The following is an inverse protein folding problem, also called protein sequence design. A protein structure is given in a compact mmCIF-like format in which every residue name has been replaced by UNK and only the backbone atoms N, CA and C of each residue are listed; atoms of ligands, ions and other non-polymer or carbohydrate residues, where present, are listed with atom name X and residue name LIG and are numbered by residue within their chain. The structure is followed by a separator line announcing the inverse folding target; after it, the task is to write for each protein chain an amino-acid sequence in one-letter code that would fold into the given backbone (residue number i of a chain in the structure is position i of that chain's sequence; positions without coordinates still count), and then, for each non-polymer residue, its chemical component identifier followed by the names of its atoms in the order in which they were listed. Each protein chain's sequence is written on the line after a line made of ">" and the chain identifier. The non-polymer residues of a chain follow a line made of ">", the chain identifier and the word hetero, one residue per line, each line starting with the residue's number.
data_IF_811900076504
#
_entry.id   IF_811900076504
#
_cell.length_a   1.000
_cell.length_b   1.000
_cell.length_c   1.000
_cell.angle_alpha   90.00
_cell.angle_beta   90.00
_cell.angle_gamma   90.00
#
_symmetry.space_group_name_H-M   'P 1'
#
loop_
_entity.id
_entity.type
_entity.pdbx_description
1 polymer ?
#
# COMPACT_ATOMS: atom_id res chain seq x y z
N UNK A 1 -21.93 23.84 -10.10
CA UNK A 1 -22.51 22.39 -9.91
C UNK A 1 -21.25 21.81 -8.55
N UNK A 2 -20.36 21.56 -8.67
CA UNK A 2 -19.51 21.10 -7.30
C UNK A 2 -19.80 22.17 -5.58
N UNK A 3 -19.94 23.36 -5.84
CA UNK A 3 -20.10 24.33 -5.01
C UNK A 3 -22.03 24.28 -4.07
N UNK A 4 -22.97 23.98 -5.36
CA UNK A 4 -24.42 23.68 -4.93
C UNK A 4 -24.50 22.42 -4.36
N UNK A 5 -23.46 21.56 -4.78
CA UNK A 5 -23.82 19.94 -4.09
C UNK A 5 -22.77 20.30 -2.43
N UNK A 6 -21.92 20.94 -2.73
CA UNK A 6 -21.17 21.31 -0.85
C UNK A 6 -22.32 21.76 -0.46
N UNK A 7 -22.95 23.04 -0.51
CA UNK A 7 -24.01 23.22 0.37
C UNK A 7 -25.34 22.66 0.38
N UNK A 8 -26.32 21.41 -0.43
CA UNK A 8 -26.89 20.91 -0.06
C UNK A 8 -26.66 19.94 0.85
N UNK A 9 -25.36 19.39 0.47
CA UNK A 9 -24.79 18.43 1.72
C UNK A 9 -25.05 18.76 3.07
N UNK A 10 -23.96 20.02 2.98
CA UNK A 10 -23.88 20.98 4.57
C UNK A 10 -25.28 21.05 4.93
N UNK A 11 -26.32 21.33 4.08
CA UNK A 11 -27.66 21.83 5.12
C UNK A 11 -28.28 20.23 5.06
N UNK A 12 -27.99 19.37 4.51
CA UNK A 12 -28.70 17.86 4.60
C UNK A 12 -27.83 17.09 6.26
N UNK A 13 -26.47 17.38 5.92
CA UNK A 13 -25.45 16.35 7.36
C UNK A 13 -25.01 17.40 7.84
N UNK A 14 -25.37 18.94 8.03
CA UNK A 14 -24.92 19.64 9.22
C UNK A 14 -23.33 19.64 9.57
N UNK A 15 -22.86 19.66 10.49
CA UNK A 15 -21.24 19.66 10.70
C UNK A 15 -20.77 18.06 11.40
N UNK A 16 -21.36 17.01 10.39
CA UNK A 16 -21.06 15.95 10.54
C UNK A 16 -19.27 15.12 9.95
N UNK A 17 -18.69 14.32 10.47
CA UNK A 17 -17.54 13.59 9.84
C UNK A 17 -18.04 13.16 8.59
N UNK A 18 -19.46 12.93 7.83
CA UNK A 18 -19.54 12.82 6.81
C UNK A 18 -18.96 13.75 6.31
N UNK A 19 -19.39 15.40 6.27
CA UNK A 19 -19.47 16.15 5.24
C UNK A 19 -18.36 16.67 5.40
N UNK A 20 -17.21 16.35 6.98
CA UNK A 20 -16.09 16.89 6.40
C UNK A 20 -15.27 15.95 5.51
N UNK A 21 -15.39 14.37 5.53
CA UNK A 21 -15.16 14.02 4.39
C UNK A 21 -15.21 14.14 3.05
N UNK A 22 -16.71 14.35 2.56
CA UNK A 22 -17.27 15.31 1.55
C UNK A 22 -16.01 16.41 0.94
N UNK A 23 -16.04 17.21 2.03
CA UNK A 23 -15.11 18.26 1.65
C UNK A 23 -13.83 17.99 1.53
N UNK A 24 -13.32 17.04 2.24
CA UNK A 24 -11.55 16.60 1.87
C UNK A 24 -11.73 15.73 0.61
N UNK A 25 -12.48 15.13 -0.28
CA UNK A 25 -13.03 14.72 -1.07
C UNK A 25 -12.97 15.79 -2.30
N UNK A 26 -13.51 16.74 -1.89
CA UNK A 26 -14.39 17.71 -3.27
C UNK A 26 -13.09 18.40 -3.62
N UNK A 27 -12.45 18.74 -3.05
CA UNK A 27 -10.89 19.53 -3.12
C UNK A 27 -9.91 18.52 -4.19
N UNK A 28 -9.88 17.12 -3.56
CA UNK A 28 -9.36 16.14 -4.59
C UNK A 28 -9.60 15.92 -5.89
N UNK A 29 -11.15 15.01 -5.90
CA UNK A 29 -12.06 14.88 -7.01
C UNK A 29 -11.93 16.08 -8.23
N UNK A 30 -11.42 17.10 -8.01
CA UNK A 30 -11.54 18.65 -8.73
C UNK A 30 -10.31 18.69 -9.32
N UNK A 31 -9.12 18.35 -8.75
CA UNK A 31 -7.58 18.36 -9.02
C UNK A 31 -7.69 17.34 -9.92
N UNK A 32 -8.26 15.67 -9.34
CA UNK A 32 -8.14 14.43 -10.21
C UNK A 32 -8.77 14.16 -11.80
N UNK A 33 -10.26 15.31 -11.91
CA UNK A 33 -10.51 15.46 -13.03
C UNK A 33 -9.60 16.70 -13.83
N UNK A 34 -9.13 16.98 -13.27
CA UNK A 34 -8.05 18.23 -13.96
C UNK A 34 -7.11 17.34 -14.18
N UNK A 35 -6.19 16.56 -14.27
CA UNK A 35 -5.49 16.10 -14.23
C UNK A 35 -5.47 14.67 -15.05
N UNK A 36 -6.50 14.26 -14.90
CA UNK A 36 -6.96 12.74 -16.03
C UNK A 36 -7.18 13.49 -17.55
N UNK A 37 -6.53 12.69 -18.67
CA UNK A 37 -6.52 12.79 -19.81
C UNK A 37 -8.04 12.75 -20.20
N UNK A 38 -8.59 13.29 -21.62
CA UNK A 38 -9.91 13.33 -21.89
C UNK A 38 -9.78 11.79 -22.23
N UNK A 39 -9.60 10.78 -22.34
CA UNK A 39 -9.16 9.77 -22.30
C UNK A 39 -9.18 8.80 -21.25
N UNK A 40 -8.91 9.15 -20.38
CA UNK A 40 -8.69 8.50 -19.13
C UNK A 40 -9.73 8.06 -18.24
N UNK A 41 -9.98 7.42 -17.52
CA UNK A 41 -11.06 7.03 -16.11
C UNK A 41 -10.77 7.20 -14.74
N UNK A 42 -11.33 7.58 -14.13
CA UNK A 42 -10.92 7.23 -12.75
C UNK A 42 -11.90 6.08 -11.74
N UNK A 43 -11.52 5.31 -11.04
CA UNK A 43 -12.23 4.05 -10.13
C UNK A 43 -12.06 4.57 -8.45
N UNK A 44 -13.46 5.05 -7.71
CA UNK A 44 -13.43 5.24 -6.52
C UNK A 44 -13.94 3.88 -5.90
N UNK A 45 -13.44 3.42 -5.03
CA UNK A 45 -13.31 2.25 -3.60
C UNK A 45 -13.89 3.26 -2.71
N UNK A 46 -15.30 2.72 -2.52
CA UNK A 46 -16.10 3.41 -0.95
C UNK A 46 -16.82 2.21 -0.45
N UNK A 47 -16.87 2.11 0.70
CA UNK A 47 -17.51 0.54 1.41
C UNK A 47 -19.02 1.72 1.73
N UNK A 48 -20.40 0.98 1.97
CA UNK A 48 -21.60 1.64 1.47
C UNK A 48 -21.91 2.49 2.29
N UNK A 49 -20.95 3.08 3.21
CA UNK A 49 -21.34 4.15 4.51
C UNK A 49 -21.68 5.42 3.55
N UNK A 50 -20.30 5.21 2.68
CA UNK A 50 -19.95 6.76 2.21
C UNK A 50 -20.36 6.60 0.78
N UNK A 51 -20.30 5.61 -0.08
CA UNK A 51 -20.73 4.93 -1.53
C UNK A 51 -21.72 6.10 -2.21
N UNK A 52 -23.27 6.25 -1.62
CA UNK A 52 -24.14 7.49 -1.91
C UNK A 52 -23.74 8.64 -2.03
N UNK A 53 -23.07 9.13 -1.30
CA UNK A 53 -22.64 10.38 -0.97
C UNK A 53 -21.66 11.09 -1.46
N UNK A 54 -20.30 9.92 -1.63
CA UNK A 54 -19.67 10.44 -2.88
C UNK A 54 -19.52 10.05 -4.30
N UNK A 55 -20.76 9.38 -4.50
CA UNK A 55 -21.43 9.02 -5.91
C UNK A 55 -21.76 10.41 -6.36
N UNK A 56 -22.95 10.75 -5.70
CA UNK A 56 -23.10 12.60 -5.97
C UNK A 56 -22.14 13.69 -5.62
N UNK A 57 -21.49 13.50 -5.11
CA UNK A 57 -20.11 14.31 -5.41
C UNK A 57 -19.34 14.10 -6.64
N UNK A 58 -19.24 12.78 -7.20
CA UNK A 58 -18.66 12.37 -8.18
C UNK A 58 -19.40 12.71 -9.51
N UNK A 59 -20.87 13.00 -9.29
CA UNK A 59 -21.73 13.18 -10.52
C UNK A 59 -21.62 14.75 -10.66
N UNK A 60 -21.68 15.65 -9.73
CA UNK A 60 -21.24 17.09 -9.41
C UNK A 60 -20.06 17.36 -10.05
N UNK A 61 -19.01 16.53 -9.97
CA UNK A 61 -17.56 16.49 -10.48
C UNK A 61 -17.02 16.42 -11.50
N UNK A 62 -17.56 15.05 -12.26
CA UNK A 62 -17.64 14.35 -13.47
C UNK A 62 -18.36 14.52 -14.32
N UNK A 63 -19.57 14.53 -14.20
CA UNK A 63 -20.95 14.80 -14.41
C UNK A 63 -21.60 13.44 -14.71
N UNK A 64 -22.99 13.24 -14.46
CA UNK A 64 -23.64 11.88 -14.38
C UNK A 64 -23.59 11.17 -15.83
N UNK A 65 -23.52 11.90 -17.02
CA UNK A 65 -23.61 11.49 -18.45
C UNK A 65 -22.34 10.66 -18.76
N UNK A 66 -21.38 10.89 -17.68
CA UNK A 66 -19.55 10.20 -17.74
C UNK A 66 -19.51 9.37 -16.71
N UNK A 67 -20.82 9.04 -16.32
CA UNK A 67 -20.79 7.68 -15.48
C UNK A 67 -21.04 6.21 -15.97
N UNK A 68 -20.37 5.46 -15.95
CA UNK A 68 -20.21 3.97 -16.71
C UNK A 68 -20.57 3.09 -16.03
N UNK A 69 -19.94 2.94 -14.50
CA UNK A 69 -20.76 1.20 -13.84
C UNK A 69 -20.31 1.96 -12.34
N UNK A 70 -21.19 1.28 -11.57
CA UNK A 70 -21.39 0.85 -9.87
C UNK A 70 -20.48 -0.51 -10.20
N UNK A 71 -19.78 -0.69 -9.84
CA UNK A 71 -18.99 -2.33 -9.76
C UNK A 71 -19.11 -2.44 -8.40
N UNK A 72 -19.54 -3.88 -8.21
CA UNK A 72 -20.14 -4.77 -6.54
C UNK A 72 -18.80 -5.69 -6.79
N UNK A 73 -17.61 -5.15 -5.95
CA UNK A 73 -16.34 -6.15 -5.43
C UNK A 73 -16.93 -7.17 -4.64
N UNK A 74 -17.38 -8.46 -5.05
CA UNK A 74 -17.83 -9.01 -4.32
C UNK A 74 -16.62 -10.22 -3.61
N UNK A 75 -17.41 -10.42 -2.47
CA UNK A 75 -16.05 -11.31 -2.06
C UNK A 75 -16.64 -12.22 -0.86
N UNK A 76 -16.30 -13.80 -0.46
CA UNK A 76 -16.70 -14.63 0.28
C UNK A 76 -15.52 -14.60 1.91
N UNK A 77 -16.91 -14.37 2.70
CA UNK A 77 -16.50 -14.55 3.97
C UNK A 77 -16.94 -15.32 5.31
N UNK A 78 -16.73 -15.60 6.08
CA UNK A 78 -17.04 -16.91 7.52
C UNK A 78 -17.80 -16.04 8.33
N UNK A 79 -19.20 -16.36 9.08
CA UNK A 79 -19.57 -15.78 9.67
C UNK A 79 -20.56 -14.89 9.25
N UNK A 80 -22.03 -15.18 9.52
CA UNK A 80 -23.20 -14.88 9.08
C UNK A 80 -23.65 -13.84 9.94
N UNK A 81 -24.33 -12.79 10.28
CA UNK A 81 -25.03 -12.01 11.15
C UNK A 81 -26.18 -12.61 11.44
N UNK A 82 -26.90 -12.71 12.48
CA UNK A 82 -28.11 -13.64 13.17
C UNK A 82 -29.57 -12.63 12.68
N UNK A 83 -28.95 -11.57 12.62
CA UNK A 83 -30.60 -10.68 12.50
C UNK A 83 -29.92 -9.64 10.97
N UNK A 84 -29.18 -10.39 10.34
CA UNK A 84 -29.31 -8.90 9.21
C UNK A 84 -28.42 -9.97 7.76
N UNK A 85 -28.36 -9.47 6.71
CA UNK A 85 -27.72 -10.34 5.58
C UNK A 85 -26.59 -9.76 5.95
N UNK A 86 -24.70 -10.96 5.17
CA UNK A 86 -24.12 -11.06 5.21
C UNK A 86 -23.46 -9.90 4.19
N UNK A 87 -22.50 -8.79 5.04
CA UNK A 87 -22.13 -7.63 3.67
C UNK A 87 -20.53 -8.40 3.24
N UNK A 88 -21.08 -8.82 2.20
CA UNK A 88 -20.26 -9.05 1.09
C UNK A 88 -19.72 -8.58 -0.06
N UNK A 89 -20.06 -7.37 -0.45
CA UNK A 89 -19.71 -6.75 -1.34
C UNK A 89 -18.97 -5.39 -0.70
N UNK A 90 -18.11 -4.65 -1.27
CA UNK A 90 -18.02 -3.35 -1.63
C UNK A 90 -18.23 -2.61 -2.74
N UNK A 91 -18.11 -1.14 -2.77
CA UNK A 91 -18.59 -0.62 -4.23
C UNK A 91 -17.34 0.08 -4.76
N UNK A 92 -17.18 -0.17 -6.38
CA UNK A 92 -16.06 0.79 -7.08
C UNK A 92 -16.79 1.52 -8.18
N UNK A 93 -17.25 2.95 -8.17
CA UNK A 93 -17.69 4.03 -8.92
C UNK A 93 -16.91 4.21 -10.05
N UNK A 94 -17.16 3.53 -11.30
CA UNK A 94 -16.41 4.30 -12.31
C UNK A 94 -16.64 5.36 -13.20
N UNK A 95 -15.90 6.16 -13.28
CA UNK A 95 -16.32 7.60 -14.14
C UNK A 95 -14.85 7.43 -15.58
N UNK A 96 -15.61 8.07 -16.51
CA UNK A 96 -14.48 8.66 -17.73
C UNK A 96 -14.67 9.76 -17.69
N UNK A 97 -13.36 10.77 -18.03
CA UNK A 97 -13.18 12.15 -18.13
C UNK A 97 -14.32 12.83 -19.09
N UNK A 98 -14.49 12.03 -20.26
CA UNK A 98 -15.50 12.10 -21.52
C UNK A 98 -15.78 10.99 -22.36
N UNK A 99 -16.96 11.00 -23.24
CA UNK A 99 -17.46 10.14 -23.72
C UNK A 99 -16.22 8.75 -25.00
N UNK A 100 -15.14 9.53 -24.79
CA UNK A 100 -14.35 9.23 -25.81
C UNK A 100 -13.01 8.60 -24.79
N UNK A 101 -13.59 7.55 -24.10
CA UNK A 101 -12.87 6.61 -23.25
C UNK A 101 -12.05 5.39 -23.29
N UNK A 102 -10.73 5.27 -22.96
CA UNK A 102 -9.72 3.88 -23.35
C UNK A 102 -10.86 2.89 -22.25
N UNK A 103 -11.00 1.74 -23.51
CA UNK A 103 -11.80 0.73 -22.78
C UNK A 103 -10.85 -0.95 -23.42
N UNK A 104 -10.51 -1.41 -23.14
CA UNK A 104 -9.71 -2.59 -23.29
C UNK A 104 -10.18 -4.17 -22.74
N UNK A 105 -11.76 -4.20 -23.28
CA UNK A 105 -12.69 -5.05 -23.26
C UNK A 105 -11.37 -6.63 -23.41
N UNK A 106 -11.27 -7.02 -24.46
CA UNK A 106 -10.28 -8.18 -24.64
C UNK A 106 -9.40 -8.64 -23.47
N UNK A 107 -8.60 -7.16 -22.93
CA UNK A 107 -7.46 -7.97 -21.69
C UNK A 107 -8.02 -8.15 -20.56
N UNK A 108 -9.53 -8.10 -20.28
CA UNK A 108 -9.93 -8.10 -19.03
C UNK A 108 -11.08 -9.15 -19.01
N UNK A 109 -11.45 -9.87 -20.47
CA UNK A 109 -12.39 -11.18 -20.08
C UNK A 109 -12.14 -12.30 -19.50
N UNK A 110 -12.93 -12.74 -19.22
CA UNK A 110 -13.06 -14.12 -18.06
C UNK A 110 -12.99 -15.26 -19.07
N UNK A 111 -12.45 -16.42 -18.21
CA UNK A 111 -12.55 -17.99 -19.47
C UNK A 111 -14.45 -18.39 -19.11
N UNK A 112 -14.92 -19.01 -19.84
CA UNK A 112 -16.54 -19.53 -19.87
C UNK A 112 -15.91 -20.52 -18.78
N UNK A 113 -17.22 -20.52 -18.25
CA UNK A 113 -17.44 -21.95 -17.66
C UNK A 113 -17.76 -23.09 -18.39
N UNK A 114 -17.05 -24.18 -17.62
CA UNK A 114 -17.18 -25.35 -18.73
C UNK A 114 -18.58 -25.94 -19.17
N UNK A 115 -19.34 -25.62 -18.24
CA UNK A 115 -21.33 -26.00 -18.86
C UNK A 115 -21.04 -25.29 -19.82
N UNK A 116 -20.21 -23.88 -20.11
CA UNK A 116 -21.44 -22.96 -21.12
C UNK A 116 -20.28 -23.61 -22.54
N UNK A 117 -18.79 -24.06 -22.28
CA UNK A 117 -17.74 -24.85 -23.67
C UNK A 117 -18.52 -26.03 -23.71
N UNK A 118 -19.23 -27.03 -22.93
CA UNK A 118 -19.92 -27.76 -23.24
C UNK A 118 -20.88 -27.56 -23.94
N UNK A 119 -22.21 -26.37 -23.49
CA UNK A 119 -23.18 -26.14 -24.14
C UNK A 119 -22.97 -25.86 -26.15
N UNK A 120 -22.36 -24.92 -26.18
CA UNK A 120 -21.55 -24.54 -27.67
C UNK A 120 -20.87 -25.65 -27.87
N UNK A 121 -20.52 -26.45 -27.59
CA UNK A 121 -20.07 -27.94 -28.32
C UNK A 121 -21.28 -28.44 -29.53
N UNK A 122 -22.55 -28.19 -29.11
CA UNK A 122 -23.68 -28.93 -29.45
C UNK A 122 -24.62 -27.29 -30.34
N UNK A 123 -24.77 -27.54 -31.28
CA UNK A 123 -25.57 -26.56 -32.16
C UNK A 123 -26.18 -25.67 -31.68
N UNK A 124 -26.15 -24.67 -31.98
CA UNK A 124 -27.51 -23.31 -31.34
C UNK A 124 -27.54 -22.76 -32.59
N UNK A 125 -28.33 -22.69 -33.19
CA UNK A 125 -28.80 -22.21 -34.20
C UNK A 125 -29.64 -20.90 -33.42
N UNK A 126 -29.31 -19.63 -33.54
CA UNK A 126 -30.13 -18.24 -33.02
C UNK A 126 -31.01 -18.03 -33.65
N UNK A 127 -31.81 -18.92 -33.68
CA UNK A 127 -33.31 -18.39 -33.96
C UNK A 127 -34.01 -17.45 -32.64
N UNK A 128 -34.16 -16.17 -32.67
CA UNK A 128 -34.94 -15.32 -32.21
C UNK A 128 -36.32 -14.62 -32.65
N UNK A 129 -37.33 -14.90 -32.18
CA UNK A 129 -38.71 -14.35 -32.64
C UNK A 129 -39.25 -14.73 -34.55
N UNK A 130 -38.66 -16.05 -34.74
CA UNK A 130 -38.77 -16.81 -36.24
C UNK A 130 -37.60 -16.29 -37.36
N UNK A 131 -36.68 -15.12 -36.37
CA UNK A 131 -35.43 -14.79 -37.43
C UNK A 131 -34.32 -15.59 -36.99
N UNK A 132 -33.33 -16.25 -38.17
CA UNK A 132 -32.10 -16.67 -37.82
C UNK A 132 -31.16 -15.80 -37.38
N UNK A 133 -30.51 -15.59 -36.78
CA UNK A 133 -29.34 -14.63 -36.79
C UNK A 133 -27.69 -15.56 -36.45
N UNK A 134 -27.81 -16.79 -37.36
CA UNK A 134 -27.14 -17.73 -37.49
C UNK A 134 -26.52 -18.34 -36.12
N UNK A 135 -25.32 -19.03 -36.31
CA UNK A 135 -24.78 -19.34 -35.21
C UNK A 135 -24.20 -18.69 -34.32
N UNK A 136 -24.21 -18.60 -32.90
CA UNK A 136 -23.81 -18.42 -31.34
C UNK A 136 -22.30 -19.16 -31.45
N UNK A 137 -21.09 -18.64 -31.37
CA UNK A 137 -20.25 -18.76 -31.28
C UNK A 137 -19.29 -18.28 -29.80
N UNK A 138 -18.84 -18.74 -29.46
CA UNK A 138 -18.13 -18.27 -27.87
C UNK A 138 -16.93 -17.06 -28.84
N UNK A 139 -16.48 -16.31 -28.19
CA UNK A 139 -15.17 -15.50 -27.98
C UNK A 139 -14.11 -16.18 -27.89
N UNK A 140 -13.09 -16.52 -28.56
CA UNK A 140 -12.06 -16.95 -28.21
C UNK A 140 -11.06 -16.27 -27.30
N UNK A 141 -11.09 -15.21 -26.73
CA UNK A 141 -10.33 -14.64 -25.79
C UNK A 141 -11.80 -14.93 -24.24
N UNK A 142 -12.78 -15.46 -24.37
CA UNK A 142 -13.22 -15.50 -22.83
C UNK A 142 -14.76 -14.83 -22.83
N UNK A 143 -15.80 -14.46 -22.19
CA UNK A 143 -16.89 -13.81 -22.05
C UNK A 143 -16.34 -12.64 -21.33
N UNK A 144 -17.19 -11.41 -21.89
CA UNK A 144 -17.05 -10.40 -21.16
C UNK A 144 -16.91 -10.53 -19.66
N UNK A 145 -16.37 -9.58 -18.94
CA UNK A 145 -16.92 -9.30 -17.43
C UNK A 145 -17.81 -8.59 -17.08
N UNK A 146 -18.71 -9.25 -15.80
CA UNK A 146 -19.47 -8.49 -15.45
C UNK A 146 -19.32 -7.07 -14.63
N UNK A 147 -20.53 -6.17 -14.22
CA UNK A 147 -20.01 -5.32 -13.08
C UNK A 147 -20.37 -5.70 -11.63
N UNK A 148 -20.29 -7.33 -11.86
CA UNK A 148 -19.79 -7.92 -10.00
C UNK A 148 -18.83 -8.41 -10.43
N UNK A 149 -17.81 -8.38 -9.20
CA UNK A 149 -16.65 -8.85 -9.66
C UNK A 149 -16.41 -9.84 -8.60
N UNK A 150 -16.01 -10.99 -8.20
CA UNK A 150 -15.68 -11.86 -7.49
C UNK A 150 -14.34 -11.90 -7.15
N UNK A 151 -13.67 -11.50 -6.64
CA UNK A 151 -12.49 -11.26 -6.01
C UNK A 151 -11.73 -11.12 -4.48
N UNK A 152 -11.21 -12.26 -4.43
CA UNK A 152 -11.19 -12.41 -2.63
C UNK A 152 -10.46 -11.18 -1.79
N UNK A 153 -10.68 -10.54 -0.84
CA UNK A 153 -9.24 -10.07 -0.15
C UNK A 153 -8.11 -10.72 0.24
N UNK A 154 -6.94 -9.87 0.72
CA UNK A 154 -5.78 -10.52 1.25
C UNK A 154 -5.94 -11.17 2.12
N UNK A 155 -6.16 -12.70 2.03
CA UNK A 155 -5.90 -14.16 3.32
C UNK A 155 -4.73 -13.31 3.94
N UNK A 156 -4.96 -13.39 5.41
CA UNK A 156 -3.61 -13.56 6.22
C UNK A 156 -2.78 -14.41 5.87
N UNK A 157 -2.82 -15.45 5.08
CA UNK A 157 -1.21 -16.60 4.68
C UNK A 157 -0.76 -16.26 3.43
N UNK A 158 -1.31 -14.74 2.54
CA UNK A 158 -1.11 -14.74 1.08
C UNK A 158 0.03 -14.31 1.19
N UNK A 159 0.94 -14.45 0.08
CA UNK A 159 2.12 -14.10 -0.48
C UNK A 159 2.38 -12.57 -0.65
N UNK A 160 1.13 -11.84 -1.31
CA UNK A 160 1.26 -10.22 -1.20
C UNK A 160 1.53 -9.59 -0.22
N UNK A 161 0.70 -10.02 0.82
CA UNK A 161 0.14 -9.11 2.14
C UNK A 161 1.39 -8.69 2.67
N UNK A 162 1.76 -7.68 2.38
CA UNK A 162 3.02 -6.58 3.09
C UNK A 162 2.33 -6.38 4.72
N UNK A 163 1.21 -6.59 5.32
CA UNK A 163 1.00 -5.95 7.01
C UNK A 163 0.19 -5.04 6.69
N UNK A 164 -0.12 -4.34 6.07
CA UNK A 164 -1.07 -3.10 5.63
C UNK A 164 -2.48 -3.18 5.61
N UNK A 165 -3.34 -2.71 6.51
CA UNK A 165 -4.42 -2.94 7.31
C UNK A 165 -5.50 -3.25 6.08
N UNK A 166 -5.29 -2.36 5.10
CA UNK A 166 -6.79 -1.70 4.01
C UNK A 166 -5.93 -2.13 2.65
N UNK A 167 -4.79 -3.49 2.64
CA UNK A 167 -4.22 -3.97 1.32
C UNK A 167 -5.19 -4.03 0.33
N UNK A 168 -5.07 -3.50 -0.73
CA UNK A 168 -5.83 -4.15 -2.17
C UNK A 168 -5.72 -5.34 -3.04
N UNK A 169 -5.87 -6.26 -3.10
CA UNK A 169 -5.38 -7.58 -3.81
C UNK A 169 -4.99 -7.65 -5.30
N UNK A 170 -3.35 -7.70 -5.55
CA UNK A 170 -3.11 -7.20 -7.44
C UNK A 170 -4.05 -7.49 -8.58
N UNK A 171 -5.25 -8.54 -8.18
CA UNK A 171 -5.86 -9.07 -9.37
C UNK A 171 -7.25 -8.23 -9.24
N UNK A 172 -7.45 -7.39 -8.27
CA UNK A 172 -8.55 -6.02 -8.52
C UNK A 172 -8.04 -5.16 -9.18
N UNK A 173 -6.42 -4.74 -8.91
CA UNK A 173 -5.95 -3.63 -9.63
C UNK A 173 -5.67 -3.56 -10.84
N UNK A 174 -5.43 -5.09 -11.39
CA UNK A 174 -4.92 -5.78 -12.66
C UNK A 174 -5.86 -5.48 -13.85
N UNK A 175 -7.12 -5.76 -12.78
CA UNK A 175 -8.36 -5.98 -13.97
C UNK A 175 -8.28 -3.96 -14.25
N UNK A 176 -8.70 -3.60 -13.08
CA UNK A 176 -8.91 -1.74 -13.30
C UNK A 176 -7.63 -1.12 -14.55
N UNK A 177 -6.47 -1.29 -14.41
CA UNK A 177 -5.01 -0.79 -15.13
C UNK A 177 -5.62 -1.30 -16.41
N UNK A 178 -5.57 -2.68 -16.68
CA UNK A 178 -5.82 -3.15 -17.63
C UNK A 178 -7.04 -3.14 -18.93
N UNK A 179 -8.41 -2.71 -18.54
CA UNK A 179 -9.19 -2.10 -18.70
C UNK A 179 -9.22 -1.07 -19.08
N UNK A 180 -8.69 0.03 -18.19
CA UNK A 180 -9.02 1.44 -18.99
C UNK A 180 -7.40 2.41 -19.21
N UNK A 181 -6.61 1.77 -19.38
CA UNK A 181 -5.08 2.39 -19.84
C UNK A 181 -4.13 1.53 -20.64
N UNK A 182 -3.53 1.90 -21.84
CA UNK A 182 -2.10 0.95 -22.29
C UNK A 182 -0.98 1.20 -21.67
N UNK A 183 -0.16 0.52 -22.04
CA UNK A 183 0.97 0.19 -21.63
C UNK A 183 1.73 1.74 -22.23
N UNK A 184 2.85 2.23 -21.21
CA UNK A 184 3.34 3.46 -21.24
C UNK A 184 2.39 4.37 -20.61
N UNK A 185 1.38 4.24 -20.73
CA UNK A 185 0.30 5.37 -19.81
C UNK A 185 0.15 4.99 -18.27
N UNK A 186 0.02 6.23 -18.04
CA UNK A 186 0.33 7.41 -16.40
C UNK A 186 -0.85 6.69 -15.38
N UNK A 187 -0.94 5.98 -14.43
CA UNK A 187 -1.87 5.43 -13.59
C UNK A 187 -1.49 6.52 -12.19
N UNK A 188 -1.81 7.19 -11.71
CA UNK A 188 -2.10 7.88 -10.62
C UNK A 188 -2.94 7.21 -9.51
N UNK A 189 -2.59 7.28 -8.31
CA UNK A 189 -3.19 6.67 -7.02
C UNK A 189 -2.56 7.40 -6.35
N UNK A 190 -3.78 8.50 -5.66
CA UNK A 190 -3.90 9.66 -4.61
C UNK A 190 -4.05 9.52 -3.22
N UNK A 191 -4.19 7.94 -3.18
CA UNK A 191 -4.05 7.26 -1.68
C UNK A 191 -3.87 5.98 -1.36
N UNK A 192 -2.35 5.84 -1.95
CA UNK A 192 -1.70 4.67 -2.36
C UNK A 192 -1.27 3.31 -1.51
N UNK A 193 -1.51 4.24 -0.19
CA UNK A 193 -0.97 3.54 0.93
C UNK A 193 0.31 2.34 0.77
N UNK A 194 0.11 1.22 0.47
CA UNK A 194 1.05 0.24 0.73
C UNK A 194 1.65 -0.22 -0.95
N UNK A 195 1.05 0.92 -2.22
CA UNK A 195 1.18 0.64 -3.04
C UNK A 195 1.22 -0.21 -4.20
N UNK A 196 -0.08 -1.06 -3.67
CA UNK A 196 -0.62 -2.29 -4.60
C UNK A 196 -0.95 -1.71 -6.39
N UNK A 197 -1.56 -0.26 -6.22
CA UNK A 197 -1.77 -0.17 -7.90
C UNK A 197 -0.28 0.58 -8.54
N UNK A 198 0.52 1.21 -7.71
CA UNK A 198 1.66 1.17 -8.60
C UNK A 198 2.73 0.16 -8.34
N UNK A 199 2.53 -1.23 -7.81
CA UNK A 199 3.46 -2.47 -8.40
C UNK A 199 2.36 -3.12 -9.69
N UNK A 200 1.35 -2.74 -9.77
CA UNK A 200 0.47 -3.67 -10.71
C UNK A 200 1.01 -2.68 -11.78
N UNK A 201 1.02 -1.48 -12.02
CA UNK A 201 0.75 -0.45 -13.08
C UNK A 201 2.86 -0.52 -13.41
N UNK A 202 3.27 -1.00 -12.54
CA UNK A 202 5.07 -1.03 -13.17
C UNK A 202 4.86 -2.81 -14.02
N UNK A 203 4.47 -3.55 -12.85
CA UNK A 203 4.18 -5.01 -13.42
C UNK A 203 3.98 -4.87 -14.93
N UNK A 204 2.59 -4.17 -15.70
CA UNK A 204 2.40 -3.84 -16.47
C UNK A 204 2.58 -3.12 -17.42
N UNK A 205 3.89 -2.55 -17.12
CA UNK A 205 4.70 -1.47 -18.20
C UNK A 205 3.94 -0.28 -18.21
N UNK A 206 3.26 0.23 -17.08
CA UNK A 206 2.76 1.60 -17.38
C UNK A 206 3.63 2.56 -16.25
N UNK A 207 3.30 4.07 -16.38
CA UNK A 207 3.77 4.80 -15.65
C UNK A 207 3.45 5.14 -14.36
N UNK A 208 4.03 5.32 -13.06
CA UNK A 208 3.20 5.35 -12.20
C UNK A 208 3.31 6.82 -11.27
N UNK A 209 2.42 7.13 -10.76
CA UNK A 209 2.19 8.40 -9.55
C UNK A 209 1.60 7.68 -8.35
N UNK A 210 2.04 7.29 -7.51
CA UNK A 210 1.55 7.43 -5.60
C UNK A 210 1.73 8.24 -4.90
N UNK A 211 0.61 8.84 -4.24
CA UNK A 211 0.60 9.87 -3.19
C UNK A 211 0.60 9.30 -1.65
N UNK A 212 0.66 9.12 -1.04
CA UNK A 212 0.41 9.00 0.60
C UNK A 212 0.76 10.01 1.94
N UNK A 213 -0.34 10.30 2.89
CA UNK A 213 0.76 11.47 3.36
C UNK A 213 1.77 10.86 4.45
N UNK A 214 1.65 9.62 4.98
CA UNK A 214 2.80 8.70 5.72
C UNK A 214 3.77 8.45 5.08
N UNK A 215 4.57 8.76 5.73
CA UNK A 215 6.17 7.93 5.27
C UNK A 215 6.11 6.67 5.38
N UNK A 216 4.98 5.94 6.03
CA UNK A 216 4.95 4.89 6.45
C UNK A 216 4.76 3.44 5.36
N UNK A 217 3.46 4.50 4.53
CA UNK A 217 3.72 4.29 3.44
C UNK A 217 4.46 4.00 2.79
N UNK A 218 5.06 5.39 2.58
CA UNK A 218 6.26 5.15 1.13
C UNK A 218 7.47 4.25 1.69
N UNK A 219 7.66 4.43 3.08
CA UNK A 219 8.80 3.52 3.14
C UNK A 219 8.25 1.74 2.57
N UNK A 220 6.94 1.08 2.96
CA UNK A 220 6.65 0.21 2.46
C UNK A 220 6.37 -0.13 0.99
N UNK A 221 6.03 0.67 0.24
CA UNK A 221 6.19 1.20 -1.28
C UNK A 221 7.80 0.96 -1.97
N UNK A 222 8.28 1.86 -1.38
CA UNK A 222 9.78 1.84 -1.46
C UNK A 222 10.53 0.10 -1.60
N UNK A 223 10.25 -0.56 -0.17
CA UNK A 223 10.62 -2.32 0.00
C UNK A 223 9.95 -2.95 -0.74
N UNK A 224 8.31 -2.62 -1.40
CA UNK A 224 8.00 -3.45 -2.35
C UNK A 224 8.23 -3.52 -3.75
N UNK A 225 8.65 -2.34 -3.88
CA UNK A 225 8.90 -2.25 -5.65
C UNK A 225 10.34 -2.77 -5.53
N UNK A 226 11.57 -2.95 -4.86
CA UNK A 226 12.71 -2.71 -4.66
C UNK A 226 12.75 -4.30 -4.78
N UNK A 227 11.66 -5.35 -4.22
CA UNK A 227 11.91 -6.77 -3.69
C UNK A 227 11.17 -7.54 -5.04
N UNK A 228 10.34 -6.75 -5.70
CA UNK A 228 9.20 -7.20 -6.83
C UNK A 228 10.56 -6.94 -7.91
N UNK A 229 10.84 -6.09 -8.12
CA UNK A 229 12.01 -5.53 -9.71
C UNK A 229 13.38 -5.61 -9.43
N UNK A 230 13.67 -5.53 -8.67
CA UNK A 230 15.14 -5.38 -7.65
C UNK A 230 15.93 -3.94 -7.56
N UNK A 231 16.98 -3.91 -6.79
CA UNK A 231 17.76 -2.54 -6.88
C UNK A 231 17.74 -1.49 -7.30
N UNK A 232 17.68 -1.85 -8.93
CA UNK A 232 17.55 -1.24 -10.04
C UNK A 232 16.13 -0.15 -10.22
N UNK A 233 15.28 -0.68 -9.28
CA UNK A 233 14.22 0.01 -9.47
C UNK A 233 14.20 1.38 -8.73
N UNK A 234 15.28 1.43 -7.69
CA UNK A 234 15.27 2.51 -7.03
C UNK A 234 15.56 4.11 -7.57
N UNK A 235 15.94 3.44 -8.95
CA UNK A 235 16.30 4.19 -9.80
C UNK A 235 16.16 5.11 -10.90
N UNK A 236 14.61 4.65 -10.53
CA UNK A 236 13.70 4.93 -11.88
C UNK A 236 12.50 5.47 -11.05
N UNK A 237 12.55 6.22 -10.36
CA UNK A 237 11.64 6.99 -9.64
C UNK A 237 11.94 7.92 -8.73
N UNK A 238 11.42 9.16 -8.45
CA UNK A 238 11.58 10.29 -7.14
C UNK A 238 10.86 10.12 -6.14
N UNK A 239 11.30 9.97 -5.12
CA UNK A 239 10.28 10.49 -4.00
C UNK A 239 10.49 11.97 -3.17
N UNK A 240 8.94 12.89 -3.65
CA UNK A 240 9.30 14.09 -3.28
C UNK A 240 8.35 14.29 -2.01
N UNK A 241 8.79 15.20 -0.91
CA UNK A 241 8.26 15.38 0.44
C UNK A 241 8.65 14.57 1.68
N UNK A 242 9.94 13.72 1.70
CA UNK A 242 10.64 12.76 2.42
C UNK A 242 11.77 14.19 2.83
N UNK A 243 12.18 13.95 3.95
CA UNK A 243 13.66 14.53 4.72
C UNK A 243 15.20 13.64 3.88
N UNK A 244 15.58 14.27 2.84
CA UNK A 244 16.87 14.17 2.19
C UNK A 244 17.98 14.25 3.19
N UNK A 245 18.00 15.28 4.19
CA UNK A 245 18.97 15.99 4.57
C UNK A 245 18.47 16.19 6.05
N UNK A 246 19.92 16.48 7.38
CA UNK A 246 19.48 16.41 8.76
C UNK A 246 18.63 17.98 8.79
N UNK A 247 18.45 18.78 7.85
CA UNK A 247 17.56 20.76 8.26
C UNK A 247 16.17 19.87 7.91
N UNK A 248 16.13 19.13 6.75
CA UNK A 248 14.49 18.96 6.47
C UNK A 248 13.98 18.15 7.75
N UNK A 249 15.24 16.78 7.90
CA UNK A 249 14.89 15.78 9.15
C UNK A 249 14.17 16.74 10.35
N UNK A 250 14.89 17.60 11.07
CA UNK A 250 14.64 18.60 12.16
C UNK A 250 13.35 19.47 12.18
N UNK A 251 13.17 19.72 10.62
CA UNK A 251 11.99 20.46 10.20
C UNK A 251 10.71 20.10 10.49
N UNK A 252 10.59 18.35 9.89
CA UNK A 252 9.61 17.44 10.49
C UNK A 252 9.63 16.97 11.58
N UNK A 253 10.86 16.61 12.28
CA UNK A 253 10.64 16.62 14.09
C UNK A 253 9.88 17.74 15.01
N UNK A 254 9.94 18.90 14.38
CA UNK A 254 9.05 19.76 14.58
C UNK A 254 7.47 19.89 14.60
N UNK A 255 7.63 20.08 12.97
CA UNK A 255 5.94 19.87 12.75
C UNK A 255 5.16 19.17 13.06
N UNK A 256 5.70 17.43 12.95
CA UNK A 256 5.06 16.34 13.38
C UNK A 256 5.84 15.34 13.49
N UNK A 257 5.81 15.25 15.29
CA UNK A 257 7.23 13.85 15.46
C UNK A 257 6.65 12.80 15.33
N UNK A 258 5.76 12.29 15.09
CA UNK A 258 5.24 10.99 14.51
C UNK A 258 5.36 10.63 13.40
N UNK A 259 4.95 11.44 12.53
CA UNK A 259 5.37 11.52 10.88
C UNK A 259 7.41 11.13 10.74
N UNK A 260 7.94 11.89 12.04
CA UNK A 260 9.67 11.60 12.00
C UNK A 260 9.93 10.40 12.16
N UNK A 261 9.29 10.16 13.43
CA UNK A 261 9.21 8.67 14.12
C UNK A 261 8.93 7.42 13.08
N UNK A 262 8.06 7.72 12.31
CA UNK A 262 7.62 6.50 11.14
C UNK A 262 9.09 6.49 10.27
N UNK A 263 8.98 8.04 9.33
CA UNK A 263 10.10 8.13 8.68
C UNK A 263 11.52 8.23 9.59
N UNK A 264 11.83 7.82 10.19
CA UNK A 264 13.35 7.25 10.77
C UNK A 264 13.31 5.88 10.62
N UNK A 265 12.17 4.84 11.45
CA UNK A 265 12.04 3.76 10.96
C UNK A 265 12.25 3.29 9.52
N UNK A 266 11.56 4.15 8.86
CA UNK A 266 11.62 3.82 7.31
C UNK A 266 13.58 3.36 6.57
N UNK A 267 14.14 4.50 6.97
CA UNK A 267 15.39 3.99 6.87
C UNK A 267 16.01 3.22 7.46
N UNK A 268 15.84 2.28 8.14
CA UNK A 268 15.80 1.25 8.67
C UNK A 268 15.10 -0.05 8.47
N UNK A 269 14.03 0.28 7.30
CA UNK A 269 13.00 -0.84 7.17
C UNK A 269 12.62 -1.40 8.02
N UNK A 270 12.06 -0.97 9.30
CA UNK A 270 11.65 -1.29 9.95
C UNK A 270 10.08 -1.02 9.91
N UNK A 271 8.97 -1.95 10.73
CA UNK A 271 7.89 -1.49 10.87
C UNK A 271 7.40 -0.86 12.20
N UNK A 272 6.70 0.08 11.71
CA UNK A 272 6.39 0.78 13.13
C UNK A 272 5.29 -0.18 13.89
N UNK A 273 5.25 -0.37 15.06
CA UNK A 273 4.02 -0.27 15.96
C UNK A 273 3.04 -0.11 16.08
N UNK A 274 1.61 -0.30 15.72
CA UNK A 274 0.61 -0.30 16.32
C UNK A 274 0.71 0.56 17.86
N UNK A 275 0.39 1.83 17.67
CA UNK A 275 0.11 2.49 19.20
C UNK A 275 -1.26 1.85 19.88
N UNK A 276 -1.49 0.37 20.51
CA UNK A 276 -2.43 -0.06 21.07
C UNK A 276 -2.28 1.10 22.24
N UNK A 277 -3.13 1.94 22.62
CA UNK A 277 -3.12 2.36 24.00
C UNK A 277 -2.95 1.79 25.38
N UNK A 278 -1.76 2.06 25.76
CA UNK A 278 -1.51 1.85 27.13
C UNK A 278 -0.30 0.54 26.66
N UNK A 279 0.37 -0.36 25.62
CA UNK A 279 1.01 -1.18 25.91
C UNK A 279 2.49 -1.00 25.92
N UNK A 280 2.70 -0.43 25.09
CA UNK A 280 4.38 -0.48 24.35
C UNK A 280 5.20 0.68 24.94
N UNK A 281 5.52 1.36 26.48
CA UNK A 281 6.23 2.05 26.42
C UNK A 281 7.89 1.64 26.12
N UNK A 282 7.87 2.78 25.00
CA UNK A 282 9.30 2.65 24.36
C UNK A 282 9.75 2.29 23.34
N UNK A 283 8.61 1.32 22.68
CA UNK A 283 9.08 0.53 20.90
C UNK A 283 8.19 1.56 20.19
N UNK A 284 9.18 2.41 19.38
CA UNK A 284 8.55 3.09 18.19
C UNK A 284 8.58 2.04 16.82
N UNK A 285 9.71 0.97 16.90
CA UNK A 285 9.12 0.20 15.43
C UNK A 285 9.87 -1.71 15.86
N UNK A 286 10.23 -2.38 15.21
CA UNK A 286 10.53 -3.49 15.05
C UNK A 286 10.80 -4.28 13.94
N UNK A 287 11.65 -4.97 13.81
CA UNK A 287 12.22 -5.42 12.67
C UNK A 287 12.61 -7.00 13.28
N UNK A 288 12.31 -8.20 12.03
CA UNK A 288 12.08 -9.39 12.92
C UNK A 288 13.03 -10.31 11.74
N UNK A 289 13.38 -11.21 12.16
CA UNK A 289 14.85 -12.30 11.42
C UNK A 289 14.91 -13.78 11.89
N UNK A 290 15.32 -14.21 10.95
CA UNK A 290 15.78 -15.97 11.01
C UNK A 290 17.86 -15.96 11.12
N UNK A 291 18.20 -16.78 11.78
CA UNK A 291 19.25 -17.02 12.13
C UNK A 291 19.81 -18.35 12.44
N UNK A 292 19.21 -19.21 12.39
CA UNK A 292 19.12 -20.67 12.58
C UNK A 292 20.00 -21.29 11.70
N UNK A 293 20.95 -22.50 11.97
CA UNK A 293 21.58 -23.06 11.38
C UNK A 293 20.55 -24.24 10.79
N UNK A 294 19.78 -24.66 11.48
CA UNK A 294 18.43 -25.71 11.10
C UNK A 294 17.27 -24.67 10.28
N UNK A 295 17.14 -24.94 8.85
CA UNK A 295 16.30 -24.60 7.79
C UNK A 295 14.46 -24.53 8.62
N UNK A 296 14.87 -25.86 9.29
CA UNK A 296 13.27 -26.34 10.06
C UNK A 296 12.80 -25.71 11.34
N UNK A 297 13.92 -25.39 11.61
CA UNK A 297 13.52 -24.00 13.00
C UNK A 297 13.46 -22.86 12.78
N UNK A 298 12.53 -22.25 12.56
CA UNK A 298 11.91 -20.50 12.28
C UNK A 298 11.16 -20.11 13.73
N UNK A 299 12.54 -19.74 14.47
CA UNK A 299 12.52 -18.92 15.23
C UNK A 299 12.39 -17.68 14.80
N UNK A 300 11.57 -17.06 15.10
CA UNK A 300 11.96 -15.36 14.94
C UNK A 300 12.35 -14.43 15.70
N UNK A 301 13.55 -13.93 15.55
CA UNK A 301 14.21 -13.09 16.33
C UNK A 301 13.65 -11.63 16.11
N UNK A 302 13.86 -10.96 16.68
CA UNK A 302 13.49 -9.65 17.03
C UNK A 302 14.74 -8.51 17.23
N UNK A 303 14.22 -7.20 16.23
CA UNK A 303 15.60 -6.26 16.79
C UNK A 303 14.15 -5.23 17.00
N UNK A 304 14.11 -4.69 18.73
CA UNK A 304 13.44 -3.27 18.57
C UNK A 304 14.07 -1.84 18.74
N UNK A 305 13.23 -0.95 18.25
CA UNK A 305 13.50 0.08 17.76
C UNK A 305 12.97 1.08 18.70
N UNK A 306 13.63 2.30 19.36
CA UNK A 306 13.28 3.79 19.38
C UNK A 306 13.77 4.81 19.18
N UNK A 307 13.14 5.53 18.98
CA UNK A 307 13.20 7.04 17.90
C UNK A 307 13.29 8.06 18.86
N UNK A 308 14.02 8.67 18.92
CA UNK A 308 13.91 10.36 19.25
C UNK A 308 14.49 11.43 18.58
N UNK A 309 13.43 12.51 18.65
CA UNK A 309 13.86 13.86 18.16
C UNK A 309 14.29 14.70 18.48
N UNK A 310 13.64 14.85 20.23
CA UNK A 310 14.04 15.77 21.26
C UNK A 310 15.39 15.33 21.71
N UNK A 311 15.71 16.18 22.95
CA UNK A 311 16.67 16.15 24.17
C UNK A 311 17.10 14.51 24.28
N UNK A 312 18.07 13.78 23.91
CA UNK A 312 18.43 12.31 24.17
C UNK A 312 19.92 12.54 25.00
N UNK A 313 19.27 11.46 26.24
CA UNK A 313 20.38 10.83 27.21
C UNK A 313 20.45 9.79 27.44
N UNK A 314 21.20 9.03 28.63
CA UNK A 314 22.13 7.93 29.17
C UNK A 314 20.66 7.40 29.63
N UNK A 315 19.33 7.77 30.27
CA UNK A 315 18.40 7.52 30.59
C UNK A 315 17.67 6.74 29.57
N UNK A 316 17.68 7.49 28.44
CA UNK A 316 16.84 6.50 27.12
C UNK A 316 17.54 5.61 26.71
N UNK A 317 18.61 5.05 26.54
CA UNK A 317 19.51 4.04 26.28
C UNK A 317 19.06 3.30 27.85
N UNK A 318 19.30 3.33 28.82
CA UNK A 318 18.85 2.76 29.70
C UNK A 318 17.82 2.22 29.72
N UNK A 319 16.48 3.12 29.14
CA UNK A 319 15.28 2.07 28.91
C UNK A 319 15.35 1.41 28.16
N UNK A 320 15.74 1.63 26.73
CA UNK A 320 15.54 0.84 25.42
C UNK A 320 15.89 -0.44 26.10
N UNK A 321 17.40 -0.96 27.02
CA UNK A 321 18.06 -1.83 27.24
C UNK A 321 17.09 -2.55 28.46
N UNK A 322 16.22 -1.99 29.23
CA UNK A 322 14.94 -2.65 29.99
C UNK A 322 14.29 -3.32 29.21
N UNK A 323 14.11 -2.24 28.21
CA UNK A 323 12.70 -3.20 27.03
C UNK A 323 13.49 -4.13 26.53
N UNK A 324 14.36 -4.61 26.04
CA UNK A 324 15.12 -5.61 25.24
C UNK A 324 15.00 -6.51 26.18
N UNK A 325 15.24 -6.40 27.26
CA UNK A 325 15.04 -7.45 28.24
C UNK A 325 13.44 -7.83 28.78
N UNK A 326 12.46 -7.12 28.72
CA UNK A 326 11.05 -7.20 28.92
C UNK A 326 10.32 -8.30 27.87
N UNK A 327 11.15 -7.31 26.88
CA UNK A 327 10.51 -8.07 25.65
C UNK A 327 11.21 -9.46 24.82
N UNK A 328 12.49 -9.84 25.36
CA UNK A 328 13.13 -10.87 25.21
C UNK A 328 13.93 -10.28 24.15
N UNK A 329 14.27 -9.19 23.43
CA UNK A 329 14.84 -9.29 22.07
C UNK A 329 16.01 -9.27 21.57
N UNK A 330 16.83 -9.70 20.69
CA UNK A 330 18.28 -10.09 20.43
C UNK A 330 19.13 -8.74 20.30
N UNK A 331 18.22 -7.56 19.72
CA UNK A 331 19.35 -6.42 19.68
C UNK A 331 18.48 -5.61 19.84
N UNK A 332 18.47 -3.99 20.82
CA UNK A 332 17.76 -2.78 20.52
C UNK A 332 18.71 -1.86 19.89
N UNK A 333 17.87 -0.78 19.04
CA UNK A 333 18.46 0.22 18.43
C UNK A 333 18.18 1.32 18.76
N UNK A 334 18.53 2.70 19.15
CA UNK A 334 18.51 3.84 19.64
C UNK A 334 18.99 4.57 18.58
N UNK A 335 17.58 5.13 18.01
CA UNK A 335 17.75 6.26 16.82
C UNK A 335 17.69 8.01 17.02
N UNK A 336 18.62 8.63 16.68
CA UNK A 336 18.44 9.84 17.70
C UNK A 336 18.90 10.83 16.78
N UNK A 337 18.00 12.17 16.73
CA UNK A 337 18.89 13.34 16.40
C UNK A 337 19.66 14.39 16.34
N UNK A 338 20.24 14.38 17.65
CA UNK A 338 21.41 14.97 18.20
C UNK A 338 22.48 13.38 18.57
N UNK A 339 23.62 14.25 17.90
CA UNK A 339 24.91 13.94 18.29
C UNK A 339 25.20 12.62 19.66
N UNK A 340 25.50 11.11 20.16
CA UNK A 340 25.05 11.25 21.05
C UNK A 340 26.33 10.95 22.40
N UNK A 341 25.84 11.59 23.46
CA UNK A 341 27.09 11.99 24.45
C UNK A 341 28.15 10.57 24.73
N UNK A 342 29.27 10.95 25.26
CA UNK A 342 29.99 10.29 26.22
C UNK A 342 29.38 8.75 27.16
N UNK A 343 28.81 9.28 27.96
CA UNK A 343 27.79 8.77 28.68
C UNK A 343 26.63 7.88 28.11
N UNK A 344 25.94 8.77 26.79
CA UNK A 344 25.03 7.62 26.55
C UNK A 344 26.00 6.14 25.55
N UNK A 345 26.93 6.57 25.05
CA UNK A 345 27.88 5.49 24.23
C UNK A 345 28.40 4.61 25.04
N UNK A 346 28.60 4.99 26.32
CA UNK A 346 28.91 4.21 27.30
C UNK A 346 28.28 3.31 27.54
N UNK A 347 26.56 3.59 28.15
CA UNK A 347 25.51 2.87 28.64
C UNK A 347 25.36 1.80 27.24
N UNK A 348 25.47 2.11 26.23
CA UNK A 348 25.13 1.33 24.81
C UNK A 348 26.18 0.21 24.79
N UNK A 349 27.49 0.47 25.14
CA UNK A 349 28.90 -0.28 25.17
C UNK A 349 28.50 -1.62 26.35
N UNK A 350 28.04 -0.64 27.20
CA UNK A 350 28.39 -2.13 28.73
C UNK A 350 27.02 -3.14 28.23
N UNK A 351 25.64 -2.88 27.39
CA UNK A 351 25.33 -3.75 26.49
C UNK A 351 26.15 -4.84 26.12
N UNK A 352 25.43 -6.38 26.47
CA UNK A 352 26.22 -7.59 25.89
C UNK A 352 26.04 -7.63 24.11
N UNK A 353 26.44 -8.60 23.89
CA UNK A 353 26.79 -8.98 22.39
C UNK A 353 26.14 -10.19 22.52
N UNK A 354 24.98 -10.14 20.80
CA UNK A 354 24.80 -10.73 20.32
C UNK A 354 24.80 -11.98 19.44
N UNK A 355 25.20 -13.21 19.79
CA UNK A 355 26.12 -14.17 18.78
C UNK A 355 25.00 -14.96 18.02
N UNK A 356 25.44 -14.50 16.53
CA UNK A 356 24.74 -15.15 15.35
C UNK A 356 25.45 -16.53 15.29
N UNK A 357 24.59 -17.55 14.45
CA UNK A 357 25.17 -18.83 14.01
C UNK A 357 26.00 -19.10 13.45
N UNK A 358 25.80 -18.06 12.46
CA UNK A 358 26.62 -17.95 11.17
C UNK A 358 27.68 -16.85 11.15
N UNK A 359 27.90 -15.74 11.97
CA UNK A 359 28.95 -15.28 11.77
C UNK A 359 29.87 -15.33 12.79
N UNK A 360 31.07 -15.42 12.83
CA UNK A 360 32.61 -15.74 13.69
C UNK A 360 32.36 -14.16 15.02
N UNK A 361 31.90 -12.90 14.60
CA UNK A 361 32.27 -11.87 15.10
C UNK A 361 30.83 -11.73 15.70
N UNK A 362 30.56 -10.80 16.94
CA UNK A 362 29.64 -10.77 17.89
C UNK A 362 28.63 -9.65 17.42
N UNK A 363 27.75 -9.40 17.23
CA UNK A 363 26.66 -7.93 17.18
C UNK A 363 26.34 -7.09 18.09
N UNK A 364 26.69 -5.79 18.44
CA UNK A 364 26.64 -5.11 20.12
C UNK A 364 24.51 -5.07 19.66
N UNK A 365 24.37 -5.82 21.15
CA UNK A 365 22.72 -5.70 21.64
C UNK A 365 22.41 -4.17 21.71
N UNK A 366 22.90 -3.24 21.98
CA UNK A 366 22.40 -1.85 22.15
C UNK A 366 23.59 -1.18 21.06
N UNK A 367 22.49 -0.68 20.21
CA UNK A 367 23.21 0.33 19.40
C UNK A 367 22.93 1.41 19.33
N UNK A 368 22.99 2.79 19.25
CA UNK A 368 23.18 4.14 18.92
C UNK A 368 23.26 4.73 17.13
N UNK A 369 21.97 4.49 16.68
CA UNK A 369 22.14 5.44 15.32
C UNK A 369 21.95 6.97 15.17
N UNK A 370 22.53 8.16 14.45
CA UNK A 370 22.01 8.94 14.44
C UNK A 370 21.16 9.05 13.26
N UNK A 371 20.27 10.07 12.91
CA UNK A 371 20.02 10.43 11.73
C UNK A 371 21.03 10.81 10.27
N UNK A 372 21.95 11.98 10.99
CA UNK A 372 23.18 11.91 10.17
C UNK A 372 23.65 10.50 9.55
N UNK A 373 24.07 9.73 10.42
CA UNK A 373 24.64 8.62 10.13
C UNK A 373 23.89 7.52 9.27
N UNK A 374 22.51 7.57 9.50
CA UNK A 374 21.64 6.89 8.56
C UNK A 374 21.06 7.56 7.25
N UNK A 375 21.06 8.69 7.37
CA UNK A 375 21.46 9.65 5.87
C UNK A 375 22.14 9.09 4.94
N UNK A 376 23.52 9.00 5.39
CA UNK A 376 24.95 8.63 4.85
C UNK A 376 25.50 7.58 4.72
N UNK A 377 23.75 6.40 4.92
CA UNK A 377 24.40 5.25 4.16
C UNK A 377 24.62 3.58 5.80
N UNK A 378 24.43 4.61 6.66
CA UNK A 378 24.57 3.44 7.89
C UNK A 378 23.22 2.40 8.03
N UNK A 379 24.09 1.35 8.51
CA UNK A 379 22.92 0.60 8.31
C UNK A 379 22.88 -0.17 10.39
N UNK A 380 21.93 -0.87 10.81
CA UNK A 380 21.81 -1.70 11.94
C UNK A 380 22.72 -2.71 11.51
N UNK A 381 23.65 -2.41 12.39
CA UNK A 381 24.66 -3.65 12.83
C UNK A 381 24.39 -5.02 13.12
N UNK A 382 23.47 -6.13 12.53
CA UNK A 382 22.36 -7.50 12.73
C UNK A 382 22.88 -8.54 11.46
N UNK A 383 22.45 -9.87 11.37
CA UNK A 383 22.60 -10.69 11.46
C UNK A 383 21.71 -10.49 9.79
N UNK A 384 22.21 -11.01 8.49
CA UNK A 384 22.03 -10.96 7.44
C UNK A 384 20.62 -11.28 7.40
N UNK A 385 19.78 -9.61 6.83
CA UNK A 385 18.24 -9.88 7.26
C UNK A 385 17.80 -10.49 5.81
N UNK A 386 18.90 -10.94 4.87
CA UNK A 386 18.54 -11.44 3.35
C UNK A 386 18.00 -12.67 3.16
N UNK A 387 17.95 -13.61 4.29
CA UNK A 387 17.41 -15.13 4.16
C UNK A 387 15.92 -14.62 4.98
N UNK A 388 15.26 -14.78 5.58
CA UNK A 388 14.12 -13.85 5.92
C UNK A 388 13.67 -12.68 6.47
N UNK A 389 13.64 -11.79 5.90
CA UNK A 389 12.82 -10.39 6.18
C UNK A 389 11.04 -10.84 6.52
N UNK A 390 11.23 -11.22 8.14
CA UNK A 390 9.50 -10.96 8.03
C UNK A 390 9.20 -10.03 8.02
N UNK A 391 9.80 -8.66 8.48
CA UNK A 391 9.09 -7.47 8.76
C UNK A 391 8.97 -7.14 7.45
N UNK A 392 8.90 -7.54 6.25
CA UNK A 392 7.84 -7.08 5.28
C UNK A 392 7.47 -8.17 4.89
N UNK A 393 6.55 -9.06 4.98
CA UNK A 393 5.97 -10.43 4.06
C UNK A 393 6.51 -10.10 2.40
N UNK A 394 7.26 -10.92 2.26
CA UNK A 394 7.74 -11.02 0.63
C UNK A 394 6.92 -10.71 -0.92
N UNK A 395 6.58 -9.40 -0.92
CA UNK A 395 5.67 -9.25 -2.71
C UNK A 395 6.36 -10.44 -3.59
N UNK A 396 5.67 -10.94 -4.18
CA UNK A 396 5.84 -11.62 -5.64
C UNK A 396 7.24 -11.21 -6.11
N UNK A 397 8.09 -11.65 -7.19
CA UNK A 397 8.68 -11.25 -7.87
C UNK A 397 8.27 -11.12 -8.89
N UNK A 398 7.96 -9.90 -9.60
CA UNK A 398 7.40 -9.80 -11.23
C UNK A 398 8.27 -10.49 -12.06
N UNK A 399 7.12 -10.81 -13.11
CA UNK A 399 7.93 -11.14 -14.72
C UNK A 399 8.30 -10.56 -15.49
N UNK A 400 7.74 -9.28 -15.35
CA UNK A 400 8.50 -8.22 -15.98
C UNK A 400 9.78 -7.93 -15.82
N UNK A 401 10.15 -7.19 -16.90
CA UNK A 401 11.53 -5.90 -16.93
C UNK A 401 10.99 -4.87 -16.68
N UNK A 402 11.15 -4.03 -15.54
CA UNK A 402 10.92 -2.82 -15.24
C UNK A 402 11.54 -1.61 -16.36
N UNK A 403 10.58 -0.75 -17.24
CA UNK A 403 11.06 -0.30 -18.04
C UNK A 403 11.57 1.46 -16.79
N UNK A 404 12.86 1.66 -17.80
CA UNK A 404 13.09 3.33 -16.88
C UNK A 404 11.61 4.42 -16.98
N UNK A 405 11.33 4.83 -15.49
CA UNK A 405 10.07 6.32 -16.35
C UNK A 405 10.86 7.45 -16.25
N UNK A 406 11.10 7.76 -17.58
CA UNK A 406 11.26 9.25 -17.92
C UNK A 406 10.49 10.21 -16.89
N UNK A 407 11.52 11.49 -16.38
CA UNK A 407 10.84 12.47 -15.96
C UNK A 407 9.84 12.61 -16.06
N UNK A 408 8.95 13.32 -15.40
CA UNK A 408 7.61 13.89 -15.18
C UNK A 408 8.01 15.70 -15.94
N UNK A 409 7.51 16.12 -17.08
CA UNK A 409 8.36 17.26 -16.96
C UNK A 409 7.05 17.88 -16.06
N UNK A 410 7.04 19.08 -15.69
CA UNK A 410 6.43 19.49 -14.50
C UNK A 410 5.72 20.96 -15.29
#
# INVERSE_FOLDING_TARGET
>A
RVSQAMQAFRTFLGESDMMAYLAMMASRLLELRRVLKPIGSIYLHCDPTASHYIKMLMDAVFSPVNFRNEIAWCYRGAGYPKRDFGKRHDTILRYSKTNEYIFNLDDVREPYAEATRERFKHYIGNVRKGKDFGTQKLHPLGRQPDDWWQIQPIAPSAKERLGYPTQKPETLLERIVKASSNEGDVVLDPFCGCGTTLAVAAKLNRRWIGIDITHLAIGLIKHRLQHAFGRKMRNTYEVIGEPTDLSSAKKLAQEDTFQFECWALGLVEARSTEKKKGADKGIDGRLYFHDELDSRKTNTKQIIISVKSGHTGPTHVRDLRGVIERENAEIGVFICMQKPTKPMRTEAASASFYKSPWQKEPYPRLQILTIEELLNGKRIDCPPLGQVNVTFKRAPKAKGKATEQPEFEY
#
